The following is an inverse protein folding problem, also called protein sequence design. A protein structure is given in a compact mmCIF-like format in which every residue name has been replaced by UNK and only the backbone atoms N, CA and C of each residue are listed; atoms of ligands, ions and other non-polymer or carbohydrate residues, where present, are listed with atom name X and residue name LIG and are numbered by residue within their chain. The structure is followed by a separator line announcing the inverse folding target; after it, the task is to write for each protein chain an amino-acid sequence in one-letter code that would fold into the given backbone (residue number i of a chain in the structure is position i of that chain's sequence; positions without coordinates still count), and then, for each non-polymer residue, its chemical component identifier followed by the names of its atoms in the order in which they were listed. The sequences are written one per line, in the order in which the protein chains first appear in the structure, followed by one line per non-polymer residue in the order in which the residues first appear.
data_IF_612123961492
#
_entry.id   IF_612123961492
#
_cell.length_a   1.000
_cell.length_b   1.000
_cell.length_c   1.000
_cell.angle_alpha   90.00
_cell.angle_beta   90.00
_cell.angle_gamma   90.00
#
_symmetry.space_group_name_H-M   'P 1'
#
loop_
_entity.id
_entity.type
_entity.pdbx_description
1 polymer ?
#
# COMPACT_ATOMS: atom_id res chain seq x y z
N UNK A 1 0.04 5.52 27.14
CA UNK A 1 -0.16 5.99 25.60
C UNK A 1 -1.45 6.03 24.82
N UNK A 2 -2.19 7.00 24.40
CA UNK A 2 -3.09 7.12 23.84
C UNK A 2 -2.84 5.85 22.22
N UNK A 3 -3.77 5.04 22.31
CA UNK A 3 -3.02 4.57 20.83
C UNK A 3 -3.49 5.38 19.34
N UNK A 4 -2.87 6.29 18.81
CA UNK A 4 -2.71 6.87 17.52
C UNK A 4 -2.71 5.48 16.67
N UNK A 5 -3.78 5.68 16.04
CA UNK A 5 -3.70 4.85 15.37
C UNK A 5 -2.65 4.69 14.39
N UNK A 6 -1.76 3.86 14.03
CA UNK A 6 -0.32 4.14 13.22
C UNK A 6 -1.29 4.10 11.40
N UNK A 7 -0.88 4.97 10.65
CA UNK A 7 -1.30 5.07 9.39
C UNK A 7 -1.09 4.10 8.23
N UNK A 8 -2.09 3.43 7.78
CA UNK A 8 -2.05 2.22 6.90
C UNK A 8 -1.93 2.35 5.11
N UNK A 9 -1.93 1.50 4.51
CA UNK A 9 -2.26 2.14 3.39
C UNK A 9 -2.63 0.63 2.62
N UNK A 10 -3.43 0.69 1.51
CA UNK A 10 -4.44 -0.52 0.46
C UNK A 10 -3.52 -0.31 -0.06
N UNK A 11 -2.81 -1.52 -0.84
CA UNK A 11 -2.10 -1.47 -2.57
C UNK A 11 -2.13 -2.96 -3.02
N UNK A 12 -1.93 -3.24 -4.21
CA UNK A 12 -1.50 -4.46 -4.58
C UNK A 12 0.08 -4.78 -4.39
N UNK A 13 0.33 -5.63 -3.73
CA UNK A 13 1.95 -5.84 -3.72
C UNK A 13 2.57 -6.21 -4.62
N UNK A 14 4.18 -6.18 -5.00
CA UNK A 14 4.92 -6.12 -6.08
C UNK A 14 5.26 -7.78 -5.92
N UNK A 15 4.50 -8.83 -5.95
CA UNK A 15 4.87 -10.49 -6.03
C UNK A 15 5.28 -10.37 -7.51
N UNK A 16 7.02 -10.08 -7.70
CA UNK A 16 7.18 -10.81 -9.25
C UNK A 16 7.94 -12.04 -8.72
N UNK A 17 7.53 -13.19 -10.15
CA UNK A 17 7.89 -14.26 -10.19
C UNK A 17 9.16 -14.57 -9.91
N UNK A 18 9.94 -13.19 -10.15
CA UNK A 18 11.03 -13.26 -10.77
C UNK A 18 12.07 -12.65 -10.33
N UNK A 19 13.19 -13.26 -9.04
CA UNK A 19 14.30 -12.34 -8.28
C UNK A 19 15.21 -11.27 -8.97
N UNK A 20 15.19 -10.81 -10.54
CA UNK A 20 16.04 -10.08 -11.35
C UNK A 20 15.39 -8.97 -11.29
N UNK A 21 14.43 -8.70 -11.46
CA UNK A 21 13.31 -7.11 -11.47
C UNK A 21 13.65 -6.53 -10.60
N UNK A 22 14.24 -6.59 -9.19
CA UNK A 22 14.79 -5.30 -8.56
C UNK A 22 16.09 -4.37 -9.00
N UNK A 23 16.90 -5.34 -9.64
CA UNK A 23 17.99 -4.75 -10.41
C UNK A 23 17.94 -3.66 -11.12
N UNK A 24 16.73 -3.37 -11.82
CA UNK A 24 16.80 -2.59 -12.88
C UNK A 24 16.03 -2.03 -12.62
N UNK A 25 15.03 -1.41 -12.03
CA UNK A 25 14.42 0.19 -11.63
C UNK A 25 14.98 1.33 -11.76
N UNK A 26 15.78 1.54 -12.51
CA UNK A 26 16.47 2.40 -12.92
C UNK A 26 16.23 2.81 -14.76
N UNK A 27 15.79 1.61 -15.48
CA UNK A 27 15.56 1.48 -16.17
C UNK A 27 14.20 0.79 -16.71
N UNK A 28 13.18 1.70 -17.60
CA UNK A 28 11.97 1.37 -17.87
C UNK A 28 11.78 0.47 -18.94
N UNK A 29 12.31 -0.83 -19.01
CA UNK A 29 11.85 -1.97 -19.74
C UNK A 29 10.00 -2.64 -19.05
N UNK A 30 9.46 -1.95 -19.86
CA UNK A 30 7.92 -2.73 -19.65
C UNK A 30 8.25 -4.52 -20.02
N UNK A 31 8.64 -4.72 -18.96
CA UNK A 31 8.59 -6.76 -19.36
C UNK A 31 7.32 -6.98 -18.68
N UNK A 32 6.80 -7.92 -19.83
CA UNK A 32 5.10 -8.29 -19.21
C UNK A 32 5.06 -8.92 -18.32
N UNK A 33 4.54 -8.73 -17.14
CA UNK A 33 3.87 -9.75 -15.81
C UNK A 33 2.62 -10.58 -15.95
N UNK A 34 3.72 -11.62 -16.34
CA UNK A 34 3.10 -13.36 -16.54
C UNK A 34 1.65 -12.95 -15.54
N UNK A 35 0.57 -12.86 -16.82
CA UNK A 35 -1.07 -12.65 -16.00
C UNK A 35 -1.29 -13.78 -14.91
N UNK A 36 -1.60 -13.46 -13.70
CA UNK A 36 -1.99 -14.34 -12.63
C UNK A 36 -2.85 -14.51 -12.89
N UNK A 37 -3.74 -16.05 -12.39
CA UNK A 37 -5.04 -16.22 -12.47
C UNK A 37 -5.90 -15.73 -11.39
N UNK A 38 -5.33 -14.81 -10.01
CA UNK A 38 -5.45 -14.09 -9.49
C UNK A 38 -5.05 -13.00 -8.96
N UNK A 39 -5.77 -11.68 -8.31
CA UNK A 39 -4.96 -10.80 -7.62
C UNK A 39 -5.23 -10.52 -6.07
N UNK A 40 -4.38 -10.02 -5.59
CA UNK A 40 -4.10 -9.81 -4.20
C UNK A 40 -4.22 -7.66 -3.59
N UNK A 41 -5.12 -8.14 -2.94
CA UNK A 41 -4.92 -6.32 -2.12
C UNK A 41 -4.69 -7.20 -0.73
N UNK A 42 -3.75 -5.87 -0.06
CA UNK A 42 -3.41 -6.03 1.59
C UNK A 42 -3.32 -4.40 1.79
N UNK A 43 -4.42 -4.65 3.35
CA UNK A 43 -3.84 -3.15 4.20
C UNK A 43 -2.45 -3.37 5.00
N UNK A 44 -1.94 -2.84 4.60
CA UNK A 44 -0.11 -2.61 4.99
C UNK A 44 -0.18 -1.35 6.33
N UNK A 45 0.57 -2.16 7.16
CA UNK A 45 1.01 -0.66 8.43
C UNK A 45 2.19 -0.33 8.13
N UNK A 46 2.29 1.39 7.52
CA UNK A 46 2.88 2.32 6.55
C UNK A 46 4.08 2.41 7.30
N UNK A 47 4.05 2.11 8.97
CA UNK A 47 5.36 2.29 9.73
C UNK A 47 5.85 1.01 9.94
N UNK A 48 5.72 -0.35 9.87
CA UNK A 48 6.23 -1.01 10.37
C UNK A 48 6.37 -2.10 9.23
N UNK A 49 5.41 -1.81 8.28
CA UNK A 49 5.61 -2.77 6.73
C UNK A 49 4.56 -4.39 7.20
N UNK A 50 4.57 -4.28 8.52
CA UNK A 50 3.33 -5.28 8.74
C UNK A 50 1.84 -5.53 8.01
N UNK A 51 1.94 -7.02 7.35
CA UNK A 51 0.03 -7.10 6.44
C UNK A 51 -0.68 -7.39 7.56
N UNK A 52 -1.57 -6.35 7.09
CA UNK A 52 -2.36 -6.53 8.69
C UNK A 52 -3.65 -7.81 8.00
N UNK A 53 -3.95 -7.21 6.73
CA UNK A 53 -5.08 -8.07 6.09
C UNK A 53 -4.57 -8.26 4.48
N UNK A 54 -5.17 -9.18 4.26
CA UNK A 54 -5.19 -9.70 2.63
C UNK A 54 -6.63 -9.97 2.37
N UNK A 55 -6.69 -9.95 0.67
CA UNK A 55 -7.94 -9.70 0.00
C UNK A 55 -7.38 -10.47 -1.37
N UNK A 56 -7.70 -11.69 -1.38
CA UNK A 56 -7.39 -12.34 -2.72
C UNK A 56 -8.50 -12.85 -3.58
N UNK A 57 -8.75 -12.53 -4.56
CA UNK A 57 -9.84 -12.58 -5.75
C UNK A 57 -9.33 -13.73 -7.05
N UNK A 58 -10.07 -14.47 -7.13
CA UNK A 58 -9.70 -15.19 -8.30
C UNK A 58 -10.41 -14.62 -9.52
N UNK A 59 -9.74 -14.71 -10.42
CA UNK A 59 -10.35 -14.42 -11.62
C UNK A 59 -10.90 -15.36 -12.97
N UNK A 60 -11.28 -16.78 -12.29
CA UNK A 60 -11.92 -17.29 -13.02
C UNK A 60 -12.55 -18.49 -12.10
N UNK A 61 -13.84 -18.70 -11.35
CA UNK A 61 -14.83 -19.38 -11.02
C UNK A 61 -15.97 -18.58 -10.85
N UNK A 62 -17.13 -19.14 -10.24
CA UNK A 62 -18.49 -18.15 -9.95
C UNK A 62 -18.26 -18.83 -8.49
N UNK A 63 -17.63 -17.11 -8.08
CA UNK A 63 -16.89 -16.88 -6.64
C UNK A 63 -18.27 -17.22 -6.65
N UNK A 64 -18.41 -17.63 -4.66
CA UNK A 64 -19.86 -17.76 -3.97
C UNK A 64 -20.47 -16.25 -3.49
N UNK A 65 -19.24 -15.31 -3.82
CA UNK A 65 -19.83 -13.53 -3.47
C UNK A 65 -20.49 -12.73 -4.76
N UNK A 66 -20.27 -13.50 -5.68
CA UNK A 66 -20.98 -12.60 -6.88
C UNK A 66 -20.23 -12.01 -7.37
N UNK A 67 -18.55 -11.77 -7.38
CA UNK A 67 -17.90 -10.78 -7.46
C UNK A 67 -18.11 -10.78 -8.99
N UNK A 68 -18.24 -11.65 -10.11
CA UNK A 68 -18.05 -11.84 -11.37
C UNK A 68 -19.21 -11.07 -11.93
N UNK A 69 -20.19 -10.54 -10.94
CA UNK A 69 -20.91 -9.84 -11.21
C UNK A 69 -20.78 -8.47 -11.08
N UNK A 70 -19.75 -8.15 -10.47
CA UNK A 70 -19.46 -6.78 -10.34
C UNK A 70 -18.73 -6.10 -11.67
N UNK A 71 -19.45 -6.47 -13.18
CA UNK A 71 -18.75 -5.70 -14.52
C UNK A 71 -18.06 -4.55 -14.22
N UNK A 72 -17.84 -3.98 -13.13
CA UNK A 72 -17.19 -2.46 -13.26
C UNK A 72 -15.78 -2.05 -12.15
N UNK A 73 -15.25 -1.90 -12.66
CA UNK A 73 -13.70 -1.79 -11.71
C UNK A 73 -13.34 -1.26 -10.79
N UNK A 74 -13.90 -0.04 -10.51
CA UNK A 74 -14.46 0.97 -9.36
C UNK A 74 -15.13 0.34 -8.52
N UNK A 75 -16.20 -0.63 -8.59
CA UNK A 75 -16.90 -0.96 -7.98
C UNK A 75 -16.42 -2.30 -7.23
N UNK A 76 -15.57 -3.20 -7.66
CA UNK A 76 -15.03 -4.03 -7.24
C UNK A 76 -13.84 -3.50 -6.60
N UNK A 77 -12.69 -2.20 -6.80
CA UNK A 77 -11.72 -1.72 -5.46
C UNK A 77 -12.31 -1.22 -4.59
N UNK A 78 -13.32 -0.67 -4.14
CA UNK A 78 -14.61 -0.35 -3.21
C UNK A 78 -14.82 -0.86 -2.55
N UNK A 79 -15.13 -2.28 -2.93
CA UNK A 79 -15.97 -3.70 -2.31
C UNK A 79 -14.44 -3.99 -1.65
N UNK A 80 -13.24 -3.87 -2.64
CA UNK A 80 -12.07 -5.12 -1.72
C UNK A 80 -11.53 -3.56 -0.65
N UNK A 81 -11.60 -2.21 -0.99
CA UNK A 81 -11.45 -1.85 0.52
C UNK A 81 -11.96 -1.81 1.30
N UNK A 82 -13.58 -2.21 1.58
CA UNK A 82 -14.19 -2.08 2.53
C UNK A 82 -14.57 -3.26 3.03
N UNK A 83 -14.10 -4.61 2.51
CA UNK A 83 -13.18 -5.75 2.92
C UNK A 83 -12.24 -5.37 4.01
N UNK A 84 -11.32 -5.05 3.58
CA UNK A 84 -9.29 -5.18 4.05
C UNK A 84 -9.80 -4.17 5.50
N UNK A 85 -10.31 -3.40 5.26
CA UNK A 85 -11.44 -2.28 6.07
C UNK A 85 -11.90 -2.19 7.13
N UNK A 86 -12.96 -3.57 6.93
CA UNK A 86 -13.64 -3.74 7.95
C UNK A 86 -13.64 -3.93 9.87
N UNK A 87 -12.73 -4.42 10.31
CA UNK A 87 -12.36 -4.59 11.39
C UNK A 87 -11.75 -2.77 11.77
N UNK A 88 -11.74 -1.81 11.27
CA UNK A 88 -11.05 -0.74 11.85
C UNK A 88 -12.48 0.24 11.97
N UNK A 89 -13.33 -0.10 11.89
CA UNK A 89 -14.61 0.83 12.58
C UNK A 89 -14.58 1.51 13.94
N UNK A 90 -14.43 2.56 14.29
CA UNK A 90 -14.67 3.17 15.66
C UNK A 90 -13.07 3.49 15.67
N UNK A 91 -11.87 2.84 15.31
CA UNK A 91 -10.67 3.20 15.58
C UNK A 91 -9.98 4.35 15.28
N UNK A 92 -10.23 5.72 14.72
CA UNK A 92 -10.19 6.52 14.15
C UNK A 92 -9.17 6.34 12.82
N UNK A 93 -8.93 5.30 12.42
CA UNK A 93 -7.35 5.02 11.88
C UNK A 93 -7.15 5.65 10.49
N UNK A 94 -6.09 6.16 10.27
CA UNK A 94 -5.55 6.83 8.61
C UNK A 94 -5.30 5.88 7.41
N UNK A 95 -6.28 5.70 6.38
CA UNK A 95 -6.24 5.19 5.25
C UNK A 95 -5.79 5.76 3.88
N UNK A 96 -4.34 5.45 3.44
CA UNK A 96 -3.63 5.41 1.76
C UNK A 96 -4.39 4.90 1.10
N UNK A 97 -4.53 5.42 -0.43
CA UNK A 97 -5.34 4.30 -1.27
C UNK A 97 -4.49 4.87 -2.33
N UNK A 98 -4.36 3.90 -3.40
CA UNK A 98 -4.27 4.26 -4.91
C UNK A 98 -5.36 4.59 -5.45
N UNK A 99 -4.76 5.33 -6.93
CA UNK A 99 -5.91 5.91 -7.72
C UNK A 99 -6.71 4.66 -7.83
N UNK A 100 -7.28 3.65 -8.13
CA UNK A 100 -7.87 2.67 -8.27
C UNK A 100 -9.13 2.46 -7.43
N UNK A 101 -8.90 2.81 -6.22
CA UNK A 101 -9.59 3.00 -4.72
C UNK A 101 -9.93 4.37 -4.40
N UNK A 102 -9.02 5.16 -4.82
CA UNK A 102 -9.67 6.44 -4.42
C UNK A 102 -10.97 7.27 -4.97
N UNK A 103 -11.81 7.42 -4.30
CA UNK A 103 -13.55 8.15 -4.74
C UNK A 103 -13.80 9.01 -3.22
N UNK A 104 -14.66 10.00 -4.25
CA UNK A 104 -15.58 10.58 -3.24
C UNK A 104 -16.15 9.16 -2.14
N UNK A 105 -17.35 8.61 -3.04
CA UNK A 105 -18.40 8.03 -2.25
C UNK A 105 -17.28 6.75 -1.19
N UNK A 106 -16.34 6.27 -1.35
CA UNK A 106 -15.83 5.18 -0.80
C UNK A 106 -15.37 6.58 0.57
N UNK A 107 -14.93 7.74 0.16
CA UNK A 107 -14.08 8.50 1.50
C UNK A 107 -15.38 8.56 2.68
N UNK A 108 -16.39 9.16 1.66
CA UNK A 108 -17.49 9.81 2.43
C UNK A 108 -18.21 8.23 3.66
N UNK A 109 -18.18 7.04 2.80
CA UNK A 109 -18.65 5.84 3.49
C UNK A 109 -17.89 5.57 4.90
N UNK A 110 -16.62 5.21 4.22
CA UNK A 110 -15.26 5.29 5.40
C UNK A 110 -15.21 6.04 6.43
N UNK A 111 -15.32 7.44 6.05
CA UNK A 111 -15.75 8.62 7.53
C UNK A 111 -16.95 8.11 8.47
N UNK A 112 -17.87 7.82 7.84
CA UNK A 112 -18.79 7.11 8.89
C UNK A 112 -18.68 6.69 9.84
N UNK A 113 -17.76 5.64 9.65
CA UNK A 113 -16.65 4.47 10.36
C UNK A 113 -15.63 5.13 10.89
N UNK A 114 -15.06 5.80 11.34
CA UNK A 114 -13.87 6.63 12.08
C UNK A 114 -12.73 6.01 11.11
N UNK A 115 -13.31 6.07 9.81
CA UNK A 115 -12.15 5.96 9.27
C UNK A 115 -11.61 6.74 8.29
N UNK A 116 -10.52 7.34 8.09
CA UNK A 116 -9.78 8.81 7.36
C UNK A 116 -9.29 8.66 6.39
N UNK A 117 -9.28 8.92 4.93
CA UNK A 117 -8.65 8.61 4.04
C UNK A 117 -7.44 9.70 3.67
N UNK A 118 -6.66 9.83 2.65
CA UNK A 118 -5.41 9.91 1.83
C UNK A 118 -4.99 9.88 0.58
N UNK A 119 -6.01 9.94 -0.57
CA UNK A 119 -5.98 9.24 -1.69
C UNK A 119 -5.41 9.94 -2.70
N UNK A 120 -4.29 9.27 -3.73
CA UNK A 120 -3.86 10.10 -5.19
C UNK A 120 -5.27 9.93 -6.12
N UNK A 121 -5.38 10.91 -7.21
CA UNK A 121 -6.91 10.81 -8.04
C UNK A 121 -6.11 11.09 -9.07
N UNK A 122 -6.50 9.91 -9.75
CA UNK A 122 -6.51 10.03 -11.78
C UNK A 122 -7.60 9.59 -12.21
N UNK A 123 -7.88 10.78 -12.96
CA UNK A 123 -8.79 10.88 -13.99
C UNK A 123 -8.76 9.43 -15.19
N UNK A 124 -8.44 8.80 -15.17
CA UNK A 124 -7.82 7.08 -15.93
C UNK A 124 -8.45 6.39 -14.97
N UNK A 125 -8.65 6.26 -13.76
CA UNK A 125 -7.87 5.13 -12.96
C UNK A 125 -9.22 5.27 -11.86
N UNK A 126 -9.55 6.47 -11.10
CA UNK A 126 -10.47 6.86 -10.26
C UNK A 126 -11.90 7.34 -10.29
N UNK A 127 -12.81 6.49 -9.03
CA UNK A 127 -13.95 7.10 -9.94
C UNK A 127 -13.99 8.43 -9.18
N UNK A 128 -14.49 9.36 -10.09
CA UNK A 128 -14.21 11.11 -9.94
C UNK A 128 -15.79 11.25 -9.89
N UNK A 129 -17.26 10.88 -10.24
CA UNK A 129 -18.36 11.20 -9.90
C UNK A 129 -18.41 11.91 -8.69
N UNK A 130 -19.19 13.10 -8.79
CA UNK A 130 -19.05 14.16 -7.94
C UNK A 130 -18.05 15.55 -7.64
N UNK A 131 -16.60 14.98 -8.39
CA UNK A 131 -16.10 16.29 -8.02
C UNK A 131 -15.65 17.16 -8.77
N UNK A 132 -15.31 18.33 -8.75
CA UNK A 132 -15.28 19.52 -9.16
C UNK A 132 -13.91 19.27 -10.39
N UNK A 133 -14.68 19.59 -11.84
CA UNK A 133 -14.02 19.37 -13.08
C UNK A 133 -13.07 20.40 -13.15
N UNK A 134 -13.07 21.75 -12.55
CA UNK A 134 -12.30 22.69 -12.28
C UNK A 134 -10.63 22.05 -11.94
N UNK A 135 -10.79 21.21 -11.15
CA UNK A 135 -9.49 20.48 -9.94
C UNK A 135 -9.12 18.95 -10.75
N UNK A 136 -10.05 18.80 -11.82
CA UNK A 136 -9.42 17.34 -12.59
C UNK A 136 -9.19 17.76 -13.83
N UNK A 137 -9.23 19.23 -14.50
CA UNK A 137 -8.42 19.46 -16.05
C UNK A 137 -6.99 20.19 -15.43
N UNK A 138 -5.76 19.70 -16.29
CA UNK A 138 -4.86 20.62 -16.22
C UNK A 138 -5.22 22.05 -16.81
N UNK A 139 -4.50 23.09 -16.38
CA UNK A 139 -4.33 24.51 -16.59
C UNK A 139 -3.45 24.19 -18.23
N UNK A 140 -3.82 24.90 -18.78
CA UNK A 140 -2.56 25.32 -19.93
C UNK A 140 -1.13 25.71 -19.62
N UNK A 141 -1.39 26.65 -18.86
CA UNK A 141 0.19 27.95 -18.22
C UNK A 141 0.83 26.98 -17.57
N UNK A 142 2.00 27.13 -17.78
CA UNK A 142 3.00 26.46 -16.57
C UNK A 142 2.75 27.10 -14.76
N UNK A 143 2.80 25.91 -14.45
CA UNK A 143 2.46 26.49 -13.22
C UNK A 143 3.94 26.69 -12.69
N UNK A 144 4.06 27.11 -10.89
CA UNK A 144 5.32 26.83 -10.38
C UNK A 144 5.23 25.77 -9.15
N UNK A 145 6.48 25.23 -9.24
CA UNK A 145 6.78 23.67 -8.67
C UNK A 145 6.51 23.92 -7.35
N UNK A 146 5.72 23.35 -6.51
CA UNK A 146 5.41 23.70 -5.35
C UNK A 146 3.83 24.42 -4.87
N UNK A 147 3.17 24.97 -6.44
CA UNK A 147 1.83 25.61 -5.74
C UNK A 147 1.00 24.57 -5.85
N UNK A 148 -0.07 24.56 -4.81
CA UNK A 148 -0.78 23.88 -4.54
C UNK A 148 -2.60 24.91 -4.94
N UNK A 149 -3.77 23.78 -5.54
CA UNK A 149 -4.94 24.71 -5.63
C UNK A 149 -5.64 24.04 -4.44
N UNK A 150 -6.58 24.21 -3.82
CA UNK A 150 -7.76 23.60 -2.67
C UNK A 150 -9.00 23.84 -2.91
N UNK A 151 -9.72 22.54 -3.06
CA UNK A 151 -11.00 23.22 -2.83
C UNK A 151 -11.60 22.14 -1.43
N UNK A 152 -12.72 22.27 -0.89
CA UNK A 152 -13.68 21.54 0.36
C UNK A 152 -14.64 21.70 0.24
N UNK A 153 -15.21 20.68 0.46
CA UNK A 153 -16.93 20.46 0.94
C UNK A 153 -17.01 19.79 2.01
N UNK A 154 -17.12 20.21 3.32
CA UNK A 154 -17.03 19.82 4.82
C UNK A 154 -15.68 19.33 5.27
N UNK A 155 -15.48 18.36 5.15
CA UNK A 155 -14.40 17.36 6.10
C UNK A 155 -13.59 16.71 5.00
N UNK A 156 -13.74 16.99 3.93
CA UNK A 156 -13.40 16.37 2.47
C UNK A 156 -12.54 17.49 1.69
N UNK A 157 -11.55 17.44 1.19
CA UNK A 157 -10.84 18.52 0.36
C UNK A 157 -10.10 17.38 -0.91
N UNK A 158 -9.92 18.37 -2.07
CA UNK A 158 -9.47 18.06 -3.24
C UNK A 158 -7.95 18.89 -3.43
N UNK A 159 -6.96 18.61 -3.30
CA UNK A 159 -5.80 19.07 -3.85
C UNK A 159 -5.30 18.62 -4.79
N UNK A 160 -4.99 19.91 -5.57
CA UNK A 160 -3.71 19.41 -6.91
C UNK A 160 -2.89 20.69 -6.72
N UNK A 161 -1.92 19.58 -6.24
CA UNK A 161 -0.41 20.17 -5.66
C UNK A 161 0.51 20.11 -7.82
N UNK A 162 1.02 21.13 -7.79
CA UNK A 162 2.26 20.84 -9.17
C UNK A 162 3.70 20.81 -8.96
N UNK A 163 4.10 19.93 -9.44
CA UNK A 163 5.99 19.34 -9.41
C UNK A 163 6.37 19.38 -11.00
N UNK A 164 6.64 18.34 -11.55
CA UNK A 164 6.79 18.23 -12.48
C UNK A 164 5.50 17.92 -13.89
N UNK A 165 4.60 18.37 -13.38
CA UNK A 165 2.71 17.84 -13.47
C UNK A 165 1.92 17.61 -12.36
N UNK A 166 0.79 17.63 -12.60
CA UNK A 166 -0.09 18.04 -11.46
C UNK A 166 -0.83 16.54 -10.63
N UNK A 167 -0.12 16.59 -9.57
CA UNK A 167 -0.68 15.24 -8.45
C UNK A 167 -2.14 15.74 -7.72
N UNK A 168 -3.01 15.32 -8.00
CA UNK A 168 -4.60 15.05 -7.21
C UNK A 168 -4.25 14.64 -6.04
N UNK A 169 -4.96 14.96 -4.98
CA UNK A 169 -5.31 14.36 -3.66
C UNK A 169 -6.37 14.61 -3.15
N UNK A 170 -7.26 13.54 -2.97
CA UNK A 170 -8.37 13.93 -1.78
C UNK A 170 -8.60 13.11 -0.78
N UNK A 171 -8.89 14.24 0.30
CA UNK A 171 -8.57 13.86 1.71
C UNK A 171 -9.50 14.22 2.80
N UNK A 172 -9.95 13.08 4.00
CA UNK A 172 -10.46 13.86 4.75
C UNK A 172 -9.29 13.57 6.27
N UNK A 173 -8.00 13.03 6.04
CA UNK A 173 -7.15 12.59 7.06
C UNK A 173 -6.61 13.98 7.05
N UNK A 174 -6.60 14.91 6.45
CA UNK A 174 -5.19 15.95 6.73
C UNK A 174 -6.07 16.87 6.38
N UNK A 175 -5.98 18.45 7.45
CA UNK A 175 -6.32 19.53 7.39
C UNK A 175 -5.63 20.40 5.92
N UNK A 176 -6.71 20.65 5.05
CA UNK A 176 -5.90 21.64 3.60
C UNK A 176 -5.50 22.79 3.77
N UNK A 177 -4.90 23.12 5.33
CA UNK A 177 -4.44 24.31 5.35
C UNK A 177 -2.58 24.60 5.88
N UNK A 178 -3.01 22.95 6.40
CA UNK A 178 -1.14 22.35 7.07
C UNK A 178 -0.59 22.29 5.73
N UNK A 179 0.94 23.06 5.96
CA UNK A 179 1.48 22.83 4.48
C UNK A 179 2.57 21.83 5.42
N UNK A 180 3.32 21.41 4.49
CA UNK A 180 4.79 20.18 4.42
C UNK A 180 5.60 20.36 3.65
N UNK A 181 6.34 19.79 3.32
CA UNK A 181 7.95 19.38 2.44
C UNK A 181 8.07 18.65 1.84
N UNK A 182 8.14 18.45 0.43
CA UNK A 182 9.05 17.40 0.25
C UNK A 182 10.35 17.60 0.28
N UNK A 183 11.11 16.98 0.99
CA UNK A 183 13.07 16.72 0.56
C UNK A 183 13.19 16.23 -0.26
N UNK A 184 14.07 16.87 -1.27
CA UNK A 184 14.72 16.15 -2.62
C UNK A 184 16.61 16.18 -2.36
N UNK A 185 17.40 15.44 -2.52
CA UNK A 185 18.70 15.65 -2.13
C UNK A 185 19.38 16.72 -2.63
N UNK A 186 18.94 16.38 -4.58
CA UNK A 186 19.13 17.03 -5.35
C UNK A 186 18.69 18.79 -5.94
N UNK A 187 17.60 18.72 -5.20
CA UNK A 187 16.81 19.86 -5.84
C UNK A 187 15.97 20.45 -4.73
N UNK A 188 16.77 20.32 -3.10
CA UNK A 188 16.07 21.16 -2.25
C UNK A 188 14.90 20.96 -1.85
N UNK A 189 14.36 21.58 -1.25
CA UNK A 189 12.68 21.56 -0.85
C UNK A 189 12.12 21.99 -1.55
N UNK A 190 10.89 21.75 -1.28
CA UNK A 190 9.91 22.01 -1.97
C UNK A 190 8.34 22.06 -1.34
N UNK A 191 7.63 23.14 -0.97
CA UNK A 191 6.53 23.19 -0.37
C UNK A 191 5.26 22.69 -0.70
N UNK A 192 4.75 21.94 -0.17
CA UNK A 192 3.30 20.97 -0.34
C UNK A 192 2.37 20.86 0.77
N UNK A 193 1.02 20.17 0.52
CA UNK A 193 0.54 20.62 1.30
C UNK A 193 0.82 19.09 1.91
N UNK A 194 0.65 19.03 4.15
CA UNK A 194 0.91 17.76 4.60
C UNK A 194 0.20 16.91 4.23
N UNK A 195 -0.85 16.52 3.57
CA UNK A 195 -1.29 15.38 2.71
C UNK A 195 -0.65 14.64 1.36
N UNK A 196 0.30 15.52 1.04
CA UNK A 196 0.86 15.05 -0.13
C UNK A 196 2.67 14.52 0.47
N UNK A 197 3.05 15.31 1.59
CA UNK A 197 3.81 15.06 2.08
C UNK A 197 3.78 13.18 3.14
N UNK A 198 2.81 13.43 3.93
CA UNK A 198 2.41 12.44 4.17
C UNK A 198 2.17 11.07 3.47
N UNK A 199 1.56 11.47 2.02
CA UNK A 199 1.51 10.40 0.96
C UNK A 199 2.84 9.85 0.51
N UNK A 200 3.89 10.86 0.05
CA UNK A 200 5.00 10.72 -0.47
C UNK A 200 5.77 9.67 0.43
N UNK A 201 5.71 9.93 1.77
CA UNK A 201 6.35 9.50 3.19
C UNK A 201 5.60 7.76 3.06
N UNK A 202 4.61 7.71 2.95
CA UNK A 202 4.19 5.92 2.92
C UNK A 202 4.71 5.44 1.56
N UNK A 203 4.37 5.75 0.30
CA UNK A 203 4.74 5.40 -1.17
C UNK A 203 6.44 5.03 -0.85
N UNK A 204 7.26 5.82 -0.24
CA UNK A 204 8.56 5.40 -0.43
C UNK A 204 8.67 4.27 1.14
N UNK A 205 8.16 4.08 1.53
CA UNK A 205 7.74 2.97 2.74
C UNK A 205 7.28 1.72 2.19
N UNK A 206 6.41 1.46 1.55
CA UNK A 206 5.96 0.51 0.30
C UNK A 206 7.42 -0.30 -0.48
N UNK A 207 7.63 0.90 -1.18
CA UNK A 207 8.71 0.68 -2.17
C UNK A 207 10.16 -0.24 -1.08
N UNK A 208 10.37 0.29 0.01
CA UNK A 208 11.70 -0.07 0.85
C UNK A 208 11.33 -1.41 1.46
N UNK A 209 9.67 -1.90 1.82
CA UNK A 209 9.27 -2.84 1.86
C UNK A 209 9.41 -4.03 0.93
N UNK A 210 8.76 -3.92 -0.19
CA UNK A 210 9.11 -4.52 -1.55
C UNK A 210 9.96 -5.03 -1.70
N UNK A 211 11.42 -3.74 -1.77
CA UNK A 211 12.32 -4.08 -2.26
C UNK A 211 13.05 -4.87 -1.04
N UNK A 212 13.24 -4.99 0.31
CA UNK A 212 13.92 -5.75 1.79
C UNK A 212 12.72 -7.27 1.51
N UNK A 213 12.07 -7.25 0.98
CA UNK A 213 11.08 -8.51 1.60
C UNK A 213 10.65 -9.03 0.67
N UNK A 214 10.40 -8.58 -0.64
CA UNK A 214 9.87 -9.07 -1.99
C UNK A 214 10.63 -10.33 -2.10
N UNK A 215 12.04 -10.15 -2.61
CA UNK A 215 13.48 -11.36 -2.20
C UNK A 215 13.26 -12.54 -1.40
N UNK A 216 12.06 -12.49 -0.33
CA UNK A 216 12.13 -13.48 0.51
C UNK A 216 10.74 -14.17 0.16
N UNK A 217 9.95 -13.92 -0.78
CA UNK A 217 8.83 -15.10 -1.11
C UNK A 217 9.56 -16.08 -1.86
N UNK A 218 9.00 -17.16 -0.90
CA UNK A 218 8.41 -18.46 -1.87
C UNK A 218 8.40 -18.75 -3.05
N UNK A 219 9.14 -18.91 -4.56
CA UNK A 219 9.06 -18.99 -5.63
C UNK A 219 9.37 -20.43 -5.59
N UNK A 220 8.11 -21.05 -5.70
CA UNK A 220 7.88 -22.75 -5.95
C UNK A 220 6.62 -22.58 -6.97
N UNK A 221 7.52 -23.38 -8.50
CA UNK A 221 6.75 -23.08 -9.69
C UNK A 221 5.33 -23.91 -9.93
N UNK A 222 4.37 -23.51 -9.49
CA UNK A 222 3.32 -23.43 -9.01
C UNK A 222 2.60 -24.54 -10.53
N UNK A 223 2.11 -25.30 -10.73
CA UNK A 223 1.26 -25.71 -11.46
C UNK A 223 -0.01 -25.49 -11.35
N UNK A 224 -0.92 -24.55 -10.06
CA UNK A 224 -2.23 -24.80 -9.90
C UNK A 224 -2.06 -23.40 -9.25
N UNK A 225 -2.77 -22.51 -9.38
CA UNK A 225 -3.28 -21.12 -8.25
C UNK A 225 -3.34 -21.24 -7.44
N UNK A 226 -3.83 -22.55 -6.28
CA UNK A 226 -3.98 -22.17 -5.09
C UNK A 226 -2.52 -22.45 -4.20
N UNK A 227 -1.87 -23.28 -5.16
CA UNK A 227 -0.54 -23.00 -4.52
C UNK A 227 0.30 -21.86 -4.47
N UNK A 228 0.19 -21.00 -5.21
CA UNK A 228 0.42 -19.81 -5.47
C UNK A 228 -0.06 -18.68 -4.55
N UNK A 229 -1.03 -18.77 -3.71
CA UNK A 229 -1.82 -18.39 -2.72
C UNK A 229 -1.09 -18.64 -1.68
N UNK A 230 -1.02 -20.03 -1.50
CA UNK A 230 -0.36 -20.85 -0.18
C UNK A 230 0.94 -19.94 0.14
N UNK A 231 1.65 -20.50 -0.78
CA UNK A 231 3.27 -20.12 -0.44
C UNK A 231 3.55 -18.28 -0.79
N UNK A 232 2.49 -17.70 -1.43
CA UNK A 232 2.34 -15.93 -0.65
C UNK A 232 2.27 -15.89 0.55
N UNK A 233 0.75 -16.79 0.89
CA UNK A 233 0.38 -16.62 2.29
C UNK A 233 1.70 -16.92 3.46
N UNK A 234 2.10 -17.94 3.29
CA UNK A 234 3.77 -18.57 4.02
C UNK A 234 4.30 -17.28 3.93
N UNK A 235 4.76 -16.76 2.55
CA UNK A 235 5.99 -15.81 2.51
C UNK A 235 5.48 -14.38 3.65
N UNK A 236 4.35 -14.05 3.48
CA UNK A 236 3.82 -12.98 3.99
C UNK A 236 3.92 -13.38 5.68
N UNK A 237 3.61 -14.47 5.92
CA UNK A 237 3.40 -14.77 7.30
C UNK A 237 4.42 -15.12 8.13
N UNK A 238 5.42 -15.43 7.58
CA UNK A 238 7.16 -15.15 7.67
C UNK A 238 7.53 -13.72 7.98
N UNK A 239 7.31 -13.10 6.80
CA UNK A 239 8.08 -11.79 6.85
C UNK A 239 7.51 -10.93 7.61
N UNK A 240 5.60 -10.86 8.31
CA UNK A 240 5.43 -10.68 9.67
C UNK A 240 5.90 -11.03 10.75
N UNK A 241 6.30 -12.07 10.38
CA UNK A 241 6.86 -13.03 12.24
C UNK A 241 8.15 -12.04 12.25
N UNK A 242 8.73 -12.05 11.02
CA UNK A 242 10.22 -11.34 11.42
C UNK A 242 10.50 -9.45 11.94
N UNK A 243 9.19 -9.46 11.57
CA UNK A 243 8.70 -7.33 11.59
C UNK A 243 7.92 -7.91 13.21
N UNK A 244 7.77 -8.85 13.47
CA UNK A 244 6.81 -9.28 15.38
C UNK A 244 8.37 -9.53 15.95
N UNK A 245 9.41 -10.03 15.80
CA UNK A 245 10.72 -10.61 16.39
C UNK A 245 11.40 -9.09 16.44
N UNK A 246 11.43 -8.57 15.65
CA UNK A 246 12.17 -7.11 15.21
C UNK A 246 11.64 -6.06 16.56
N UNK A 247 10.49 -6.18 16.71
CA UNK A 247 9.64 -5.03 17.67
C UNK A 247 9.25 -5.85 19.06
N UNK A 248 10.37 -7.26 19.29
CA UNK A 248 9.85 -7.65 20.50
C UNK A 248 11.70 -7.57 21.20
N UNK A 249 11.58 -7.78 22.79
CA UNK A 249 13.00 -7.61 23.38
C UNK A 249 13.91 -8.79 23.27
N UNK A 250 13.46 -10.16 22.29
CA UNK A 250 13.98 -10.98 21.89
C UNK A 250 15.57 -10.60 20.57
N UNK A 251 14.91 -9.56 20.44
CA UNK A 251 15.71 -8.48 19.04
C UNK A 251 16.85 -7.89 19.76
N UNK A 252 16.46 -7.04 21.22
CA UNK A 252 17.56 -6.50 21.70
C UNK A 252 18.58 -7.49 22.43
N UNK A 253 18.05 -8.71 22.57
CA UNK A 253 19.47 -9.89 22.90
C UNK A 253 20.21 -10.37 22.08
N UNK A 254 19.34 -10.82 20.77
CA UNK A 254 19.98 -11.64 19.82
C UNK A 254 19.26 -10.72 18.50
N UNK A 255 20.18 -10.02 17.43
CA UNK A 255 19.72 -9.80 16.38
C UNK A 255 19.94 -10.56 15.33
N UNK A 256 19.20 -11.35 14.52
CA UNK A 256 19.20 -11.90 13.40
C UNK A 256 19.00 -11.10 12.26
N UNK A 257 19.46 -11.36 11.23
CA UNK A 257 18.98 -11.14 9.86
C UNK A 257 17.92 -11.56 9.30
N UNK A 258 16.94 -10.97 8.54
CA UNK A 258 15.83 -11.23 7.78
C UNK A 258 16.15 -12.90 7.27
N UNK A 259 17.51 -13.02 6.77
CA UNK A 259 18.25 -14.49 6.10
C UNK A 259 17.93 -15.09 6.99
N UNK A 260 19.00 -15.03 8.56
CA UNK A 260 19.26 -15.45 9.42
C UNK A 260 17.74 -16.16 10.18
N UNK A 261 16.96 -15.45 10.41
CA UNK A 261 15.98 -15.54 10.96
C UNK A 261 14.82 -16.80 10.27
N UNK A 262 14.75 -16.81 8.90
CA UNK A 262 14.02 -17.27 8.09
C UNK A 262 14.71 -18.80 8.01
N UNK A 263 16.60 -18.91 8.13
CA UNK A 263 17.19 -20.58 8.29
C UNK A 263 16.80 -20.88 9.75
N UNK A 264 16.44 -20.16 10.62
CA UNK A 264 16.41 -20.64 12.43
C UNK A 264 14.86 -20.88 11.83
N UNK A 265 13.63 -20.47 11.62
CA UNK A 265 12.94 -20.79 11.19
C UNK A 265 12.45 -21.94 10.91
N UNK A 266 13.40 -22.55 9.32
CA UNK A 266 13.26 -23.77 9.19
C UNK A 266 13.86 -24.80 9.88
N UNK A 267 15.31 -24.84 10.54
CA UNK A 267 15.49 -25.65 11.66
C UNK A 267 14.59 -26.17 12.97
N UNK A 268 13.85 -24.64 13.29
CA UNK A 268 12.81 -25.37 14.50
C UNK A 268 12.29 -26.12 13.75
N UNK A 269 11.35 -25.92 12.84
CA UNK A 269 9.68 -26.55 12.00
C UNK A 269 10.81 -27.60 11.81
N UNK A 270 11.45 -28.35 11.31
CA UNK A 270 12.05 -29.57 11.06
C UNK A 270 12.51 -30.27 12.61
N UNK A 271 12.61 -29.56 13.28
CA UNK A 271 12.89 -30.18 14.66
C UNK A 271 14.71 -30.72 14.34
N UNK A 272 15.26 -30.11 13.81
CA UNK A 272 16.73 -30.00 13.38
C UNK A 272 17.63 -29.21 14.32
N UNK A 273 18.78 -29.55 15.52
CA UNK A 273 18.98 -29.18 16.41
C UNK A 273 20.26 -28.55 15.84
N UNK A 274 20.30 -27.04 16.55
CA UNK A 274 21.29 -26.16 16.43
C UNK A 274 22.58 -26.86 16.54
N UNK A 275 22.62 -27.62 15.35
CA UNK A 275 24.52 -28.53 15.63
C UNK A 275 25.34 -27.59 15.02
N UNK A 276 25.32 -26.30 16.61
CA UNK A 276 26.75 -25.58 16.59
C UNK A 276 27.86 -26.23 17.11
N UNK A 277 28.59 -26.13 16.77
CA UNK A 277 30.21 -26.97 17.39
C UNK A 277 30.22 -25.94 18.77
N UNK A 278 30.00 -25.97 19.90
CA UNK A 278 30.39 -25.52 21.31
C UNK A 278 32.25 -25.19 20.97
N UNK A 279 32.78 -24.20 20.56
CA UNK A 279 33.82 -24.12 20.69
C UNK A 279 34.70 -22.40 20.43
#
# INVERSE_FOLDING_TARGET
MRHAAFPQVLHEPLIDEDPVFITTCTERELRKRKKRKFSLWVRQCSSTGFICQIYVHLKEGPGPDGLDTLKNKPQLHSLVAKQLCQNLAGRNAIIFTGPSITSLNLFQEFEKQGIYCCGLLSTRKSDCTGLPQSMLINTESPQQRGQSHIKMRGNLSIINWYNKGNFRFLTNAYPPTKEGVIIKRKSGEIPCPLAVEAFAAHLSYICKYDDKYSKYFIFHKPNKTWQQVFWLTISITINNAYILYKMSDAYHVKRYSRAQFGERLVKELLEMDDCSPTQ
#
